data_IF_235454989971
#
_entry.id   IF_235454989971
#
_cell.length_a   1.000
_cell.length_b   1.000
_cell.length_c   1.000
_cell.angle_alpha   90.00
_cell.angle_beta   90.00
_cell.angle_gamma   90.00
#
_symmetry.space_group_name_H-M   'P 1'
#
loop_
_entity.id
_entity.type
_entity.pdbx_description
1 polymer ?
#
# COMPACT_ATOMS: atom_id res chain seq x y z
N UNK A 1 30.82 -31.13 -73.09
CA UNK A 1 30.80 -32.04 -71.74
C UNK A 1 30.99 -30.57 -70.81
N UNK A 2 29.90 -30.09 -69.42
CA UNK A 2 29.95 -29.64 -69.26
C UNK A 2 29.07 -29.70 -67.73
N UNK A 3 29.61 -29.87 -66.67
CA UNK A 3 28.93 -30.70 -65.21
C UNK A 3 28.75 -29.11 -65.08
N UNK A 4 27.91 -28.47 -64.94
CA UNK A 4 27.46 -27.37 -64.03
C UNK A 4 26.61 -28.15 -62.48
N UNK A 5 27.50 -28.10 -61.79
CA UNK A 5 27.59 -28.51 -60.02
C UNK A 5 26.31 -27.44 -59.51
N UNK A 6 24.92 -27.46 -59.33
CA UNK A 6 24.34 -26.80 -58.77
C UNK A 6 24.37 -26.87 -57.08
N UNK A 7 25.19 -25.97 -56.70
CA UNK A 7 24.85 -26.13 -55.03
C UNK A 7 23.60 -25.61 -54.55
N UNK A 8 22.87 -25.91 -54.13
CA UNK A 8 22.00 -25.79 -53.18
C UNK A 8 22.56 -25.40 -51.65
N UNK A 9 22.70 -24.26 -51.49
CA UNK A 9 22.66 -23.70 -50.25
C UNK A 9 21.62 -23.70 -49.52
N UNK A 10 21.49 -25.28 -48.42
CA UNK A 10 20.28 -24.98 -47.31
C UNK A 10 20.46 -23.89 -45.95
N UNK A 11 20.07 -23.16 -45.90
CA UNK A 11 19.83 -21.96 -45.05
C UNK A 11 18.91 -22.79 -44.07
N UNK A 12 19.53 -23.46 -42.79
CA UNK A 12 19.09 -23.90 -41.94
C UNK A 12 18.76 -22.48 -41.02
N UNK A 13 17.51 -22.01 -40.94
CA UNK A 13 16.86 -20.46 -39.82
C UNK A 13 16.87 -21.26 -38.28
N UNK A 14 17.91 -21.06 -38.02
CA UNK A 14 17.89 -21.50 -36.54
C UNK A 14 16.95 -20.23 -35.58
N UNK A 15 15.80 -20.66 -35.35
CA UNK A 15 14.67 -19.59 -34.90
C UNK A 15 15.56 -20.39 -32.89
N UNK A 16 15.76 -19.43 -32.58
CA UNK A 16 16.31 -19.08 -30.90
C UNK A 16 15.02 -18.21 -30.30
N UNK A 17 14.00 -19.30 -29.89
CA UNK A 17 13.13 -19.37 -28.71
C UNK A 17 13.92 -18.85 -27.10
N UNK A 18 14.06 -17.36 -27.03
CA UNK A 18 13.88 -16.96 -25.89
C UNK A 18 12.83 -17.04 -24.76
N UNK A 19 13.28 -17.63 -23.60
CA UNK A 19 12.43 -18.09 -22.47
C UNK A 19 12.01 -16.76 -21.99
N UNK A 20 10.51 -15.93 -22.15
CA UNK A 20 10.15 -14.81 -22.04
C UNK A 20 10.12 -15.01 -20.12
N UNK A 21 11.15 -14.77 -19.35
CA UNK A 21 11.19 -14.89 -17.80
C UNK A 21 10.08 -13.95 -17.53
N UNK A 22 8.97 -14.40 -17.22
CA UNK A 22 7.93 -13.32 -16.74
C UNK A 22 8.56 -12.77 -15.46
N UNK A 23 8.80 -11.93 -15.19
CA UNK A 23 9.24 -11.23 -13.93
C UNK A 23 7.98 -11.09 -13.06
N UNK A 24 7.64 -11.85 -12.11
CA UNK A 24 6.37 -11.64 -11.03
C UNK A 24 7.27 -9.98 -10.62
N UNK A 25 6.24 -8.98 -10.17
CA UNK A 25 7.20 -7.91 -9.75
C UNK A 25 6.69 -8.32 -8.51
N UNK A 26 7.66 -6.92 -7.86
CA UNK A 26 7.92 -7.00 -6.07
C UNK A 26 6.44 -6.95 -5.75
N UNK A 27 6.17 -8.22 -4.95
CA UNK A 27 4.78 -8.65 -3.98
C UNK A 27 5.17 -7.22 -3.26
N UNK A 28 4.36 -6.53 -2.57
CA UNK A 28 4.45 -5.40 -1.81
C UNK A 28 4.12 -6.25 -0.14
N UNK A 29 5.32 -6.89 0.31
CA UNK A 29 5.05 -7.17 1.55
C UNK A 29 5.15 -6.30 2.62
N UNK A 30 4.14 -5.78 3.49
CA UNK A 30 4.27 -5.17 4.68
C UNK A 30 4.84 -6.24 5.79
N UNK A 31 6.09 -5.81 5.95
CA UNK A 31 6.59 -7.01 7.01
C UNK A 31 6.14 -6.75 8.28
N UNK A 32 6.23 -5.60 8.89
CA UNK A 32 6.84 -5.15 9.70
C UNK A 32 5.33 -4.07 10.41
N UNK A 33 5.21 -4.02 11.72
CA UNK A 33 4.56 -3.08 11.91
C UNK A 33 4.58 -1.07 11.66
N UNK A 34 6.49 -1.16 11.79
CA UNK A 34 6.68 0.01 11.26
C UNK A 34 6.64 0.25 9.57
N UNK A 35 6.79 -0.61 9.01
CA UNK A 35 6.38 -0.53 7.48
C UNK A 35 4.68 0.03 6.95
N UNK A 36 4.33 -1.37 8.45
CA UNK A 36 2.47 -0.60 7.73
C UNK A 36 2.20 0.79 8.46
N UNK A 37 2.93 1.28 9.50
CA UNK A 37 2.33 2.73 10.05
C UNK A 37 3.08 3.80 8.89
N UNK A 38 4.23 3.73 8.43
CA UNK A 38 4.81 4.48 7.67
C UNK A 38 4.31 4.69 6.17
N UNK A 39 3.88 3.47 5.80
CA UNK A 39 2.89 3.10 4.80
C UNK A 39 1.46 4.09 4.87
N UNK A 40 0.93 3.88 5.44
CA UNK A 40 -0.62 4.21 6.27
C UNK A 40 -0.43 5.88 6.35
N UNK A 41 0.80 6.13 7.06
CA UNK A 41 1.03 7.78 7.08
C UNK A 41 1.44 8.39 6.15
N UNK A 42 2.21 8.10 4.82
CA UNK A 42 2.55 8.30 3.85
C UNK A 42 1.27 8.53 3.03
N UNK A 43 0.64 7.31 2.78
CA UNK A 43 -0.71 7.59 2.28
C UNK A 43 -2.03 8.35 2.38
N UNK A 44 -1.52 8.57 3.53
CA UNK A 44 -3.18 9.78 4.67
C UNK A 44 -2.46 11.37 3.58
N UNK A 45 -0.60 11.83 3.96
CA UNK A 45 -0.71 12.92 4.08
C UNK A 45 -0.92 13.30 2.09
N UNK A 46 -0.28 11.93 1.84
CA UNK A 46 -0.28 12.20 0.30
C UNK A 46 -1.78 12.38 -0.37
N UNK A 47 -2.24 11.99 0.28
CA UNK A 47 -4.32 11.99 -0.18
C UNK A 47 -4.90 13.45 0.11
N UNK A 48 -3.98 13.72 1.33
CA UNK A 48 -4.68 14.95 1.70
C UNK A 48 -5.87 14.76 2.77
N UNK A 49 -6.03 13.64 3.31
CA UNK A 49 -7.65 12.98 3.79
C UNK A 49 -8.25 13.82 4.96
N UNK A 50 -7.17 14.30 5.62
CA UNK A 50 -7.40 15.20 7.18
C UNK A 50 -7.29 16.81 6.71
N UNK A 51 -7.02 17.12 5.70
CA UNK A 51 -6.32 18.25 5.50
C UNK A 51 -7.28 19.69 5.45
N UNK A 52 -8.93 19.69 5.79
CA UNK A 52 -9.40 20.49 6.07
C UNK A 52 -10.44 20.42 7.64
N UNK A 53 -10.18 19.39 7.93
CA UNK A 53 -10.28 19.20 9.71
C UNK A 53 -9.05 18.55 10.85
N UNK A 54 -8.30 18.50 10.33
CA UNK A 54 -7.09 17.51 11.18
C UNK A 54 -6.05 18.07 10.67
N UNK A 55 -4.92 18.70 11.33
CA UNK A 55 -2.98 18.83 10.81
C UNK A 55 -2.68 17.40 11.70
N UNK A 56 -1.83 16.93 10.59
CA UNK A 56 -1.40 15.42 10.70
C UNK A 56 -0.61 15.62 11.47
N UNK A 57 0.18 16.85 11.26
CA UNK A 57 1.50 16.88 12.08
C UNK A 57 0.93 16.78 14.11
N UNK A 58 -0.73 16.89 14.25
CA UNK A 58 -1.48 16.56 15.38
C UNK A 58 -2.15 15.36 15.37
N UNK A 59 -1.56 14.44 14.73
CA UNK A 59 -1.93 12.90 15.54
C UNK A 59 -0.55 12.21 15.29
N UNK A 60 -1.58 11.00 16.28
CA UNK A 60 -0.54 9.83 16.47
C UNK A 60 -1.07 8.43 15.85
N UNK A 61 -0.07 8.00 15.58
CA UNK A 61 -0.36 6.91 14.57
C UNK A 61 0.18 5.21 16.00
N UNK A 62 -0.92 4.79 16.22
CA UNK A 62 -0.49 2.91 16.60
C UNK A 62 -1.39 1.95 16.14
N UNK A 63 -0.68 0.89 16.52
CA UNK A 63 -1.10 -0.41 16.64
C UNK A 63 -1.78 -0.87 17.62
N UNK A 64 -3.38 -1.52 17.14
CA UNK A 64 -3.76 -2.07 18.08
C UNK A 64 -4.27 -3.63 18.30
N UNK A 65 -3.65 -4.15 17.09
CA UNK A 65 -3.75 -5.49 16.76
C UNK A 65 -2.54 -6.28 15.65
N UNK A 66 -1.87 -7.09 15.79
CA UNK A 66 -1.32 -7.48 15.32
C UNK A 66 -1.62 -9.00 14.78
N UNK A 67 -2.37 -9.41 13.44
CA UNK A 67 -2.63 -11.06 13.21
C UNK A 67 -1.64 -11.23 11.61
N UNK A 68 -1.77 -12.20 11.27
CA UNK A 68 -1.19 -13.07 10.19
C UNK A 68 -1.19 -12.22 8.70
N UNK A 69 -2.39 -12.05 8.76
CA UNK A 69 -3.35 -10.86 7.57
C UNK A 69 -3.04 -10.01 7.48
N UNK A 70 -2.98 -9.11 8.75
CA UNK A 70 -2.68 -7.44 8.93
C UNK A 70 -2.71 -7.16 10.10
N UNK A 71 -2.00 -6.13 9.75
CA UNK A 71 -2.18 -4.86 11.03
C UNK A 71 -2.76 -4.30 11.35
N UNK A 72 -3.82 -3.82 12.23
CA UNK A 72 -4.89 -3.18 12.61
C UNK A 72 -3.73 -1.57 13.43
N UNK A 73 -4.28 -0.94 12.75
CA UNK A 73 -3.85 0.78 13.13
C UNK A 73 -5.07 1.93 13.47
N UNK A 74 -4.48 2.29 14.09
CA UNK A 74 -5.48 3.83 14.97
C UNK A 74 -4.64 4.82 14.91
N UNK A 75 -5.36 6.01 14.22
CA UNK A 75 -5.43 7.13 14.01
C UNK A 75 -5.90 8.35 15.72
N UNK A 76 -5.29 8.81 16.42
CA UNK A 76 -5.36 9.37 17.26
C UNK A 76 -5.53 10.91 17.76
N UNK A 77 -6.29 11.88 17.77
CA UNK A 77 -5.78 13.11 18.05
C UNK A 77 -4.72 13.16 18.97
N UNK A 78 -3.61 14.01 18.71
CA UNK A 78 -2.81 14.68 19.97
C UNK A 78 -2.79 15.90 20.34
N UNK A 79 -3.67 16.12 21.62
CA UNK A 79 -4.07 17.32 22.20
C UNK A 79 -4.17 17.67 23.28
N UNK A 80 -2.71 18.84 22.77
CA UNK A 80 -2.16 19.24 23.57
C UNK A 80 -1.78 21.11 23.46
N UNK A 81 -1.24 21.75 24.35
CA UNK A 81 -1.15 23.69 24.11
C UNK A 81 -0.61 23.76 22.62
N UNK A 82 -0.12 23.09 21.51
CA UNK A 82 0.56 22.93 20.55
C UNK A 82 -0.92 22.85 19.00
N UNK A 83 -1.71 21.67 20.03
CA UNK A 83 -2.28 21.28 18.68
C UNK A 83 -3.92 21.34 18.98
N UNK A 84 -4.57 21.94 20.40
CA UNK A 84 -5.36 22.18 20.93
C UNK A 84 -6.05 21.16 21.15
N UNK A 85 -7.51 21.30 21.54
CA UNK A 85 -8.16 20.29 22.67
C UNK A 85 -8.09 19.89 23.66
N UNK A 86 -9.03 19.30 24.29
CA UNK A 86 -8.53 19.17 25.52
C UNK A 86 -7.33 18.13 26.34
N UNK A 87 -6.77 19.03 26.94
CA UNK A 87 -5.48 18.04 27.45
C UNK A 87 -5.72 17.29 28.04
N UNK A 88 -4.57 16.28 27.96
CA UNK A 88 -4.82 14.59 28.00
C UNK A 88 -5.77 13.91 27.68
N UNK A 89 -6.50 14.40 26.67
CA UNK A 89 -7.34 13.48 25.88
C UNK A 89 -5.99 13.04 24.53
N UNK A 90 -6.74 11.98 23.74
CA UNK A 90 -6.24 11.42 22.43
C UNK A 90 -7.23 10.73 22.18
N UNK A 91 -8.70 11.53 21.62
CA UNK A 91 -9.68 10.31 21.04
C UNK A 91 -9.02 10.11 19.82
N UNK A 92 -9.61 8.96 19.49
CA UNK A 92 -9.70 8.06 18.22
C UNK A 92 -10.46 8.92 16.82
N UNK A 93 -9.30 8.82 15.73
CA UNK A 93 -10.02 10.03 14.51
C UNK A 93 -10.40 8.73 13.91
N UNK A 94 -10.16 8.03 13.46
CA UNK A 94 -10.01 6.57 12.75
C UNK A 94 -8.93 5.51 12.98
N UNK A 95 -9.61 4.25 12.46
CA UNK A 95 -8.91 2.73 12.64
C UNK A 95 -8.84 2.26 10.86
N UNK A 96 -7.58 1.29 10.73
CA UNK A 96 -7.16 1.48 9.38
C UNK A 96 -6.75 -0.26 9.28
N UNK A 97 -6.57 -1.05 8.75
CA UNK A 97 -5.97 -1.97 8.64
C UNK A 97 -5.18 -2.41 7.52
N UNK A 98 -3.45 -2.34 7.47
CA UNK A 98 -2.86 -2.53 6.47
C UNK A 98 -2.64 -3.95 6.14
N UNK A 99 -2.90 -4.63 5.00
CA UNK A 99 -2.56 -6.18 4.63
C UNK A 99 -1.19 -6.32 4.61
N UNK A 100 -1.17 -7.35 5.09
CA UNK A 100 0.62 -7.50 4.99
C UNK A 100 1.11 -8.55 3.99
N UNK A 101 -0.17 -8.89 2.98
CA UNK A 101 0.82 -9.02 1.60
C UNK A 101 0.58 -8.37 0.36
N UNK A 102 -0.33 -7.65 0.73
CA UNK A 102 -0.44 -6.79 -0.89
C UNK A 102 -0.25 -5.35 -0.30
N UNK A 103 -0.44 -5.29 0.92
CA UNK A 103 -0.16 -3.80 1.39
C UNK A 103 -1.59 -2.88 1.10
N UNK A 104 -2.59 -3.30 0.56
CA UNK A 104 -3.75 -2.50 0.71
C UNK A 104 -4.25 -2.14 1.71
N UNK A 105 -5.16 -1.02 1.68
CA UNK A 105 -5.26 -0.34 3.20
C UNK A 105 -7.17 -0.56 2.92
N UNK A 106 -7.32 -0.84 4.56
CA UNK A 106 -9.07 -0.78 4.45
C UNK A 106 -9.00 0.45 5.46
N UNK A 107 -10.20 1.20 5.81
CA UNK A 107 -10.84 1.80 7.00
C UNK A 107 -11.82 1.20 7.68
N UNK A 108 -12.24 1.85 8.65
CA UNK A 108 -13.47 1.59 9.51
C UNK A 108 -14.40 2.65 9.38
N UNK A 109 -15.17 2.00 8.24
CA UNK A 109 -16.70 3.13 8.56
C UNK A 109 -17.65 3.21 9.41
N UNK A 110 -17.42 4.29 10.32
CA UNK A 110 -17.64 4.95 11.63
C UNK A 110 -19.63 4.25 11.93
N UNK A 111 -20.36 4.71 10.85
CA UNK A 111 -21.95 4.48 10.44
C UNK A 111 -22.28 2.82 10.46
N UNK A 112 -21.52 2.54 9.86
CA UNK A 112 -21.85 0.66 9.87
C UNK A 112 -21.16 0.08 11.00
N UNK A 113 -20.10 0.77 10.91
CA UNK A 113 -18.81 -0.26 11.47
C UNK A 113 -18.45 -1.37 10.84
N UNK A 114 -18.12 -1.28 9.36
CA UNK A 114 -17.44 -2.08 8.61
C UNK A 114 -16.02 -1.91 8.17
N UNK A 115 -15.61 -2.78 7.66
CA UNK A 115 -14.60 -2.39 7.23
C UNK A 115 -14.70 -2.01 5.23
N UNK A 116 -14.26 -1.31 4.71
CA UNK A 116 -13.78 -0.60 3.34
C UNK A 116 -12.61 -0.77 2.61
N UNK A 117 -12.39 -1.00 1.62
CA UNK A 117 -11.48 -0.55 1.21
C UNK A 117 -11.18 0.89 1.10
N UNK A 118 -9.84 1.04 1.23
CA UNK A 118 -9.66 2.74 1.56
C UNK A 118 -9.57 3.55 0.17
N UNK A 119 -10.49 4.81 0.39
CA UNK A 119 -10.87 5.18 -0.33
C UNK A 119 -11.35 6.92 0.14
N UNK A 120 -9.85 7.99 -0.17
CA UNK A 120 -9.98 9.16 0.43
C UNK A 120 -11.01 9.96 0.69
N UNK A 121 -11.81 9.96 -1.02
CA UNK A 121 -13.08 11.05 -1.35
C UNK A 121 -14.47 10.22 -0.21
N UNK A 122 -14.04 9.18 0.10
CA UNK A 122 -14.92 8.83 1.43
C UNK A 122 -14.70 8.91 3.22
N UNK A 123 -13.17 9.48 3.29
CA UNK A 123 -12.82 9.61 4.30
C UNK A 123 -13.23 11.19 4.92
N UNK A 124 -14.16 11.39 5.66
CA UNK A 124 -14.24 12.91 5.67
C UNK A 124 -14.02 13.65 7.07
#
# INVERSE_FOLDING_TARGET
MNHIARFVAEIVAVILVLPVVAQAGPRSHVLDEDAALALLERTLKGDGVYAHRISLDCVSYGTEETIDSYFQLVLRENDNAKCGGEPETNPVVDRYRVYRRSGKIAWLERIEDNWRPYNPAEIR
#
